data_IF_272268009726
#
_entry.id   IF_272268009726
#
_cell.length_a   1.000
_cell.length_b   1.000
_cell.length_c   1.000
_cell.angle_alpha   90.00
_cell.angle_beta   90.00
_cell.angle_gamma   90.00
#
_symmetry.space_group_name_H-M   'P 1'
#
loop_
_entity.id
_entity.type
_entity.pdbx_description
1 polymer ?
#
# COMPACT_ATOMS: atom_id res chain seq x y z
N UNK A 1 68.21 -18.12 36.20
CA UNK A 1 67.66 -19.14 35.69
C UNK A 1 66.40 -18.79 34.64
N UNK A 2 67.06 -18.09 33.76
CA UNK A 2 66.17 -17.60 32.87
C UNK A 2 64.67 -18.62 31.88
N UNK A 3 63.55 -18.25 32.14
CA UNK A 3 62.57 -18.70 31.04
C UNK A 3 61.50 -17.44 30.43
N UNK A 4 62.33 -17.54 29.08
CA UNK A 4 62.44 -16.69 27.92
C UNK A 4 60.80 -17.40 27.76
N UNK A 5 59.73 -16.57 27.73
CA UNK A 5 58.73 -16.47 27.08
C UNK A 5 58.55 -16.04 25.54
N UNK A 6 58.62 -16.84 24.92
CA UNK A 6 58.47 -16.31 23.45
C UNK A 6 56.73 -15.78 22.99
N UNK A 7 56.80 -14.73 22.78
CA UNK A 7 55.30 -14.49 22.06
C UNK A 7 55.48 -15.07 20.90
N UNK A 8 54.61 -16.12 20.86
CA UNK A 8 53.66 -16.47 19.64
C UNK A 8 53.08 -15.46 18.50
N UNK A 9 53.65 -14.48 17.92
CA UNK A 9 53.24 -13.81 16.75
C UNK A 9 52.24 -14.80 15.60
N UNK A 10 50.81 -14.89 16.16
CA UNK A 10 49.95 -15.58 15.43
C UNK A 10 49.88 -14.74 14.07
N UNK A 11 50.25 -15.41 12.54
CA UNK A 11 50.14 -15.15 11.57
C UNK A 11 48.60 -14.91 11.25
N UNK A 12 48.31 -13.95 10.56
CA UNK A 12 46.88 -13.84 10.25
C UNK A 12 46.49 -14.98 8.88
N UNK A 13 45.75 -15.65 9.50
CA UNK A 13 45.25 -16.70 8.31
C UNK A 13 44.62 -16.47 6.61
N UNK A 14 45.16 -16.61 6.14
CA UNK A 14 45.22 -16.33 4.47
C UNK A 14 43.49 -16.47 4.07
N UNK A 15 42.93 -16.88 4.98
CA UNK A 15 41.46 -17.50 4.61
C UNK A 15 40.38 -16.00 5.61
N UNK A 16 41.14 -15.28 5.97
CA UNK A 16 40.63 -13.78 6.58
C UNK A 16 40.46 -13.00 5.61
N UNK A 17 41.07 -12.81 4.28
CA UNK A 17 41.46 -11.77 3.44
C UNK A 17 40.07 -12.15 2.32
N UNK A 18 40.02 -13.41 2.29
CA UNK A 18 38.73 -13.70 1.53
C UNK A 18 37.31 -13.91 1.96
N UNK A 19 36.67 -13.26 2.41
CA UNK A 19 36.02 -13.40 3.89
C UNK A 19 35.14 -11.84 3.79
N UNK A 20 36.25 -10.98 3.41
CA UNK A 20 35.83 -9.64 3.73
C UNK A 20 35.14 -9.31 1.81
N UNK A 21 33.88 -8.93 1.54
CA UNK A 21 33.56 -8.62 0.53
C UNK A 21 34.02 -6.88 0.77
N UNK A 22 35.27 -6.45 0.18
CA UNK A 22 35.56 -5.32 -0.18
C UNK A 22 34.36 -5.02 -1.60
N UNK A 23 33.49 -4.36 -0.88
CA UNK A 23 32.46 -3.77 -1.60
C UNK A 23 33.03 -2.60 -2.53
N UNK A 24 33.78 -3.31 -3.61
CA UNK A 24 34.44 -2.20 -4.66
C UNK A 24 33.61 -1.54 -4.95
N UNK A 25 33.64 -0.15 -5.04
CA UNK A 25 32.63 1.02 -5.20
C UNK A 25 32.68 0.88 -6.32
N UNK A 26 31.38 0.04 -7.72
CA UNK A 26 31.74 0.08 -9.03
C UNK A 26 31.87 1.14 -9.13
N UNK A 27 32.78 0.95 -10.43
CA UNK A 27 33.15 2.61 -11.17
C UNK A 27 31.63 2.79 -11.63
N UNK A 28 31.57 4.31 -11.50
CA UNK A 28 30.47 5.06 -12.15
C UNK A 28 29.78 4.39 -13.51
N UNK A 29 31.28 3.95 -14.37
CA UNK A 29 30.57 3.68 -15.74
C UNK A 29 30.40 2.32 -15.95
N UNK A 30 30.27 1.10 -14.37
CA UNK A 30 29.60 -0.18 -13.89
C UNK A 30 28.70 0.01 -14.25
N UNK A 31 27.75 1.09 -12.93
CA UNK A 31 26.44 1.55 -12.51
C UNK A 31 25.97 1.87 -13.59
N UNK A 32 26.59 2.89 -14.44
CA UNK A 32 25.82 3.36 -15.51
C UNK A 32 24.89 2.15 -16.82
N UNK A 33 25.97 1.85 -17.10
CA UNK A 33 25.70 0.17 -18.03
C UNK A 33 25.07 -0.28 -17.03
N UNK A 34 24.82 -0.84 -16.28
CA UNK A 34 23.87 -1.49 -15.51
C UNK A 34 22.57 -1.38 -15.39
N UNK A 35 22.32 0.20 -15.41
CA UNK A 35 21.27 1.05 -15.40
C UNK A 35 20.28 1.21 -16.61
N UNK A 36 21.25 1.22 -17.73
CA UNK A 36 21.10 1.41 -18.86
C UNK A 36 19.71 0.32 -19.18
N UNK A 37 19.97 -1.00 -19.04
CA UNK A 37 18.72 -1.92 -19.50
C UNK A 37 17.10 -1.01 -18.79
N UNK A 38 17.30 -1.19 -17.26
CA UNK A 38 16.20 -0.70 -16.55
C UNK A 38 15.64 0.58 -17.16
N UNK A 39 16.45 1.73 -17.46
CA UNK A 39 15.97 2.69 -17.85
C UNK A 39 15.05 2.67 -19.36
N UNK A 40 15.82 1.72 -19.93
CA UNK A 40 15.31 1.61 -21.51
C UNK A 40 13.92 0.99 -20.89
N UNK A 41 13.59 -0.34 -20.04
CA UNK A 41 12.57 -0.64 -19.82
C UNK A 41 11.63 0.58 -19.68
N UNK A 42 11.75 1.24 -18.56
CA UNK A 42 11.02 2.12 -17.92
C UNK A 42 10.93 3.24 -18.96
N UNK A 43 11.58 3.49 -19.64
CA UNK A 43 11.23 4.54 -20.63
C UNK A 43 9.86 4.01 -21.80
N UNK A 44 10.64 2.84 -22.12
CA UNK A 44 9.65 2.02 -23.39
C UNK A 44 8.14 1.81 -22.85
N UNK A 45 8.29 1.17 -21.47
CA UNK A 45 6.97 0.38 -21.22
C UNK A 45 6.00 0.83 -20.46
N UNK A 46 6.68 2.31 -19.76
CA UNK A 46 6.04 3.16 -18.58
C UNK A 46 5.91 4.60 -19.54
N UNK A 47 6.94 5.56 -19.79
CA UNK A 47 7.06 6.84 -20.18
C UNK A 47 6.27 6.90 -21.05
N UNK A 48 6.60 5.74 -22.57
CA UNK A 48 6.02 5.99 -23.92
C UNK A 48 4.69 5.97 -24.21
N UNK A 49 4.33 5.05 -23.13
CA UNK A 49 2.58 4.77 -23.28
C UNK A 49 1.77 5.93 -22.37
N UNK A 50 2.55 6.30 -21.24
CA UNK A 50 1.82 7.15 -20.58
C UNK A 50 2.21 9.03 -21.04
N UNK A 51 2.57 9.30 -21.82
CA UNK A 51 2.82 10.43 -22.71
C UNK A 51 2.30 10.05 -24.01
N UNK A 52 1.95 8.95 -24.63
CA UNK A 52 0.82 8.89 -25.69
C UNK A 52 -0.70 9.27 -25.19
N UNK A 53 -0.61 8.46 -23.61
CA UNK A 53 -2.08 8.62 -23.43
C UNK A 53 -2.21 10.35 -23.25
N UNK A 54 -1.40 10.67 -22.05
CA UNK A 54 -1.21 12.13 -22.09
C UNK A 54 -2.18 13.05 -23.60
N UNK A 55 -1.15 12.56 -25.11
CA UNK A 55 -1.18 13.20 -25.87
C UNK A 55 -2.54 12.70 -26.71
N UNK A 56 -2.86 11.75 -26.39
CA UNK A 56 -4.51 11.58 -26.88
C UNK A 56 -5.29 12.67 -26.65
N UNK A 57 -5.39 12.92 -25.28
CA UNK A 57 -6.29 13.98 -24.77
C UNK A 57 -6.50 15.37 -25.83
N UNK A 58 -5.51 15.52 -26.46
CA UNK A 58 -5.02 16.52 -27.47
C UNK A 58 -5.99 16.31 -28.69
N UNK A 59 -6.09 15.19 -28.59
CA UNK A 59 -7.04 14.85 -29.96
C UNK A 59 -8.31 14.92 -30.44
N UNK A 60 -9.28 14.53 -28.87
CA UNK A 60 -10.66 15.27 -28.80
C UNK A 60 -10.72 16.24 -29.32
N UNK A 61 -12.62 16.58 -29.45
CA UNK A 61 -13.08 17.46 -29.60
C UNK A 61 -13.04 18.82 -28.91
N UNK A 62 -12.44 18.60 -27.87
CA UNK A 62 -12.02 19.75 -26.94
C UNK A 62 -10.24 20.48 -26.46
N UNK A 63 -9.98 19.45 -27.09
CA UNK A 63 -8.30 19.41 -27.13
C UNK A 63 -8.01 19.26 -25.44
N UNK A 64 -7.03 19.81 -25.27
CA UNK A 64 -6.41 20.33 -24.10
C UNK A 64 -7.36 20.66 -22.77
N UNK A 65 -8.47 21.19 -23.33
CA UNK A 65 -9.63 21.92 -23.17
C UNK A 65 -10.24 20.86 -22.09
N UNK A 66 -10.18 19.43 -22.44
CA UNK A 66 -10.86 18.13 -21.87
C UNK A 66 -9.64 18.08 -20.33
N UNK A 67 -9.08 18.54 -19.96
CA UNK A 67 -8.36 18.56 -18.88
C UNK A 67 -9.11 19.22 -17.42
N UNK A 68 -9.88 20.32 -18.33
CA UNK A 68 -10.84 21.30 -17.52
C UNK A 68 -12.47 20.48 -17.26
N UNK A 69 -12.56 19.98 -18.62
CA UNK A 69 -14.16 19.62 -18.11
C UNK A 69 -14.46 18.23 -17.22
N UNK A 70 -13.25 17.68 -16.88
CA UNK A 70 -13.20 16.73 -15.37
C UNK A 70 -13.34 17.58 -14.39
N UNK A 71 -13.24 18.69 -14.27
CA UNK A 71 -13.80 19.91 -13.23
C UNK A 71 -14.49 20.40 -13.21
N UNK A 72 -15.40 20.60 -14.45
CA UNK A 72 -16.28 21.60 -14.48
C UNK A 72 -17.93 20.15 -14.67
N UNK A 73 -17.56 19.03 -15.01
CA UNK A 73 -18.72 18.28 -15.32
C UNK A 73 -18.92 17.46 -14.02
N UNK A 74 -19.96 17.80 -13.56
CA UNK A 74 -20.56 17.02 -11.63
C UNK A 74 -19.75 15.70 -11.30
N UNK A 75 -20.32 14.82 -12.97
CA UNK A 75 -20.70 13.34 -12.51
C UNK A 75 -18.72 13.08 -12.57
N UNK A 76 -17.77 13.60 -13.16
CA UNK A 76 -16.67 13.43 -13.34
C UNK A 76 -15.89 13.47 -11.77
N UNK A 77 -16.28 14.77 -11.13
CA UNK A 77 -16.04 15.60 -9.92
C UNK A 77 -16.28 14.84 -8.81
N UNK A 78 -17.45 14.09 -8.92
CA UNK A 78 -18.25 13.65 -7.93
C UNK A 78 -17.67 12.21 -7.95
N UNK A 79 -17.24 11.71 -8.98
CA UNK A 79 -16.91 10.07 -8.95
C UNK A 79 -15.00 10.42 -8.85
N UNK A 80 -14.53 11.29 -8.93
CA UNK A 80 -13.04 11.73 -8.52
C UNK A 80 -13.19 11.82 -6.84
N UNK A 81 -13.98 12.48 -6.29
CA UNK A 81 -14.14 12.67 -4.66
C UNK A 81 -14.91 11.52 -4.23
N UNK A 82 -15.76 10.71 -4.54
CA UNK A 82 -16.06 9.48 -3.94
C UNK A 82 -14.89 8.47 -3.93
N UNK A 83 -14.14 8.55 -4.78
CA UNK A 83 -12.70 7.39 -4.99
C UNK A 83 -11.84 7.84 -4.14
N UNK A 84 -11.54 9.26 -3.50
CA UNK A 84 -10.55 9.50 -2.59
C UNK A 84 -11.16 9.67 -1.50
N UNK A 85 -12.39 9.70 -0.76
CA UNK A 85 -12.96 9.38 0.17
C UNK A 85 -13.04 8.26 0.59
N UNK A 86 -13.86 6.80 -0.31
CA UNK A 86 -13.35 5.92 -0.34
C UNK A 86 -12.02 5.11 0.21
N UNK A 87 -10.97 5.38 -1.09
CA UNK A 87 -9.88 5.14 -0.75
C UNK A 87 -8.91 6.08 0.67
N UNK A 88 -9.29 6.68 1.29
CA UNK A 88 -9.10 7.64 2.34
C UNK A 88 -9.73 6.75 3.90
N UNK A 89 -10.71 6.47 3.80
CA UNK A 89 -11.98 5.81 4.59
C UNK A 89 -11.59 4.33 4.87
N UNK A 90 -10.95 3.55 3.66
CA UNK A 90 -10.52 2.29 3.96
C UNK A 90 -9.49 1.66 4.09
N UNK A 91 -8.42 2.87 3.52
CA UNK A 91 -6.87 3.45 4.78
C UNK A 91 -6.74 3.33 5.80
N UNK A 92 -8.07 4.70 6.05
CA UNK A 92 -8.01 4.65 7.60
C UNK A 92 -8.22 3.46 8.57
N UNK A 93 -8.99 2.48 8.07
CA UNK A 93 -9.64 1.43 8.75
C UNK A 93 -8.86 0.31 9.00
N UNK A 94 -8.15 0.48 7.90
CA UNK A 94 -7.14 -0.67 7.32
C UNK A 94 -6.20 -0.70 8.63
N UNK A 95 -5.41 0.78 8.88
CA UNK A 95 -4.17 1.00 9.50
C UNK A 95 -4.72 0.99 10.67
N UNK A 96 -6.11 1.24 11.62
CA UNK A 96 -6.37 0.92 13.06
C UNK A 96 -6.43 -0.45 12.85
N UNK A 97 -7.51 -0.73 12.31
CA UNK A 97 -7.45 -2.42 12.11
C UNK A 97 -6.35 -3.19 12.48
N UNK A 98 -5.13 -3.11 11.27
CA UNK A 98 -4.19 -3.55 11.44
C UNK A 98 -3.14 -3.22 12.45
N UNK A 99 -3.03 -1.84 13.01
CA UNK A 99 -2.48 -1.39 14.34
C UNK A 99 -2.34 -2.33 15.66
N UNK A 100 -4.31 -2.69 15.68
CA UNK A 100 -4.09 -3.56 16.84
C UNK A 100 -3.91 -5.00 16.40
N UNK A 101 -4.29 -5.22 15.21
CA UNK A 101 -4.13 -7.12 15.22
C UNK A 101 -2.70 -7.11 15.28
N UNK A 102 -1.99 -6.52 14.24
CA UNK A 102 -0.36 -6.51 13.84
C UNK A 102 0.17 -6.62 15.44
N UNK A 103 0.22 -5.51 15.73
CA UNK A 103 0.84 -5.26 17.24
C UNK A 103 0.49 -6.83 18.10
N UNK A 104 -0.83 -6.87 18.50
CA UNK A 104 -1.14 -8.03 19.25
C UNK A 104 -0.40 -8.82 18.57
N UNK A 105 -0.40 -9.73 17.15
CA UNK A 105 0.55 -10.97 16.47
C UNK A 105 1.70 -10.79 16.90
N UNK A 106 2.29 -9.87 16.92
CA UNK A 106 3.65 -9.73 16.99
C UNK A 106 4.27 -9.73 18.77
N UNK A 107 3.49 -9.53 19.47
CA UNK A 107 3.53 -9.57 21.01
C UNK A 107 3.03 -10.91 21.84
N UNK A 108 2.57 -11.61 20.81
CA UNK A 108 1.31 -13.22 21.99
C UNK A 108 2.20 -14.24 21.04
N UNK A 109 2.51 -15.02 21.45
CA UNK A 109 3.10 -16.49 21.17
C UNK A 109 2.21 -17.51 21.49
N UNK A 110 1.00 -17.78 20.97
CA UNK A 110 -0.42 -18.36 21.13
C UNK A 110 0.00 -19.97 19.96
N UNK A 111 -0.55 -20.72 20.31
CA UNK A 111 -1.43 -22.27 19.10
C UNK A 111 -2.24 -21.36 18.19
N UNK A 112 -1.76 -21.86 16.70
CA UNK A 112 -2.00 -21.38 15.86
C UNK A 112 -1.92 -20.08 15.10
N UNK A 113 -0.94 -19.20 15.76
CA UNK A 113 -0.52 -17.83 15.36
C UNK A 113 -0.07 -17.89 13.89
N UNK A 114 0.68 -19.13 13.37
CA UNK A 114 0.79 -18.97 12.14
C UNK A 114 -0.11 -19.43 11.07
N UNK A 115 -0.82 -20.17 11.50
CA UNK A 115 -2.19 -20.09 10.80
C UNK A 115 -3.15 -19.39 10.69
N UNK A 116 -3.45 -18.14 11.41
CA UNK A 116 -4.10 -17.39 11.54
C UNK A 116 -3.32 -16.32 10.68
N UNK A 117 -1.82 -16.10 11.07
CA UNK A 117 -0.77 -15.38 9.80
C UNK A 117 -1.27 -15.50 8.46
N UNK A 118 -1.22 -16.92 7.81
CA UNK A 118 -1.04 -17.15 6.63
C UNK A 118 -2.76 -17.24 6.26
N UNK A 119 -3.73 -17.29 7.23
CA UNK A 119 -5.31 -17.05 6.41
C UNK A 119 -5.26 -15.87 6.28
N UNK A 120 -5.04 -14.88 7.19
CA UNK A 120 -5.42 -13.52 7.04
C UNK A 120 -4.33 -12.94 5.56
N UNK A 121 -3.21 -13.37 5.18
CA UNK A 121 -2.51 -12.99 4.39
C UNK A 121 -3.62 -13.96 2.86
N UNK A 122 -4.16 -14.85 2.51
CA UNK A 122 -4.34 -15.39 1.89
C UNK A 122 -5.21 -14.44 0.31
N UNK A 123 -5.91 -12.98 1.34
CA UNK A 123 -6.53 -12.89 0.06
C UNK A 123 -5.28 -11.62 -1.01
N UNK A 124 -4.14 -11.61 -0.57
CA UNK A 124 -3.51 -11.55 -1.46
C UNK A 124 -3.02 -12.72 -3.07
N UNK A 125 -3.51 -13.64 -2.61
CA UNK A 125 -3.28 -14.26 -3.47
C UNK A 125 -4.60 -14.68 -4.72
N UNK A 126 -6.21 -13.52 -4.48
CA UNK A 126 -6.88 -13.59 -5.18
C UNK A 126 -6.94 -12.04 -5.96
N UNK A 127 -7.31 -11.72 -7.32
CA UNK A 127 -7.55 -11.10 -8.01
C UNK A 127 -8.71 -9.96 -7.39
N UNK A 128 -8.52 -8.52 -7.80
CA UNK A 128 -9.97 -8.58 -7.02
C UNK A 128 -11.21 -8.37 -7.46
N UNK A 129 -11.27 -8.90 -9.11
CA UNK A 129 -12.87 -9.32 -9.46
C UNK A 129 -13.59 -10.56 -8.53
N UNK A 130 -12.45 -11.39 -8.12
CA UNK A 130 -12.94 -12.72 -7.10
C UNK A 130 -13.30 -11.99 -5.81
N UNK A 131 -12.74 -10.97 -5.08
CA UNK A 131 -12.96 -10.25 -4.09
C UNK A 131 -14.53 -10.36 -4.23
N UNK A 132 -14.45 -9.57 -5.18
CA UNK A 132 -16.08 -8.93 -5.56
C UNK A 132 -16.90 -10.03 -5.00
N UNK A 133 -16.97 -11.11 -6.00
CA UNK A 133 -17.65 -12.32 -5.73
C UNK A 133 -17.81 -12.63 -4.64
N UNK A 134 -16.67 -12.65 -3.89
CA UNK A 134 -16.65 -13.36 -2.35
C UNK A 134 -17.77 -12.34 -1.88
N UNK A 135 -17.59 -10.67 -1.79
CA UNK A 135 -19.01 -10.06 -1.26
C UNK A 135 -20.24 -10.46 -1.72
N UNK A 136 -20.18 -10.46 -2.79
CA UNK A 136 -21.62 -11.19 -3.56
C UNK A 136 -21.98 -11.88 -2.81
N UNK A 137 -20.76 -13.33 -3.05
CA UNK A 137 -21.52 -14.48 -1.83
C UNK A 137 -21.73 -14.43 -0.17
N UNK A 138 -21.04 -13.26 0.02
CA UNK A 138 -21.30 -12.73 1.26
C UNK A 138 -22.77 -12.13 1.93
N UNK A 139 -23.01 -10.77 1.04
CA UNK A 139 -23.89 -9.90 1.41
C UNK A 139 -24.69 -9.41 0.43
N UNK A 140 -24.81 -10.15 -0.98
CA UNK A 140 -25.91 -9.93 -2.07
C UNK A 140 -27.16 -10.62 -2.07
N UNK A 141 -27.87 -10.61 -2.66
CA UNK A 141 -29.41 -11.05 -2.99
C UNK A 141 -29.39 -12.31 -1.94
N UNK A 142 -28.75 -13.30 -2.72
CA UNK A 142 -28.52 -14.50 -2.10
C UNK A 142 -27.23 -14.94 -0.96
N UNK A 143 -26.79 -14.02 -0.50
CA UNK A 143 -25.71 -14.19 0.15
C UNK A 143 -25.94 -14.74 1.32
N UNK A 144 -25.19 -15.28 2.42
CA UNK A 144 -25.50 -15.74 3.51
C UNK A 144 -25.63 -15.15 4.54
N UNK A 145 -25.38 -14.13 4.37
CA UNK A 145 -26.06 -12.88 5.51
C UNK A 145 -27.45 -12.57 5.52
N UNK A 146 -27.88 -12.19 4.32
CA UNK A 146 -29.34 -12.15 3.72
C UNK A 146 -30.05 -12.97 4.54
N UNK A 147 -29.54 -14.47 3.77
CA UNK A 147 -30.23 -15.57 4.66
C UNK A 147 -30.34 -15.50 5.91
N UNK A 148 -29.46 -15.65 6.59
CA UNK A 148 -29.39 -15.62 7.89
C UNK A 148 -30.19 -14.20 8.68
N UNK A 149 -30.05 -13.38 8.23
CA UNK A 149 -31.00 -11.79 8.35
C UNK A 149 -32.44 -12.18 7.86
N UNK A 150 -33.17 -13.11 7.16
CA UNK A 150 -34.09 -13.45 6.72
C UNK A 150 -34.94 -14.11 7.70
N UNK A 151 -33.84 -15.29 7.85
CA UNK A 151 -34.28 -16.23 9.32
C UNK A 151 -34.92 -15.45 10.95
N UNK A 152 -33.29 -14.73 10.78
CA UNK A 152 -34.18 -13.86 12.26
C UNK A 152 -34.08 -12.73 12.49
N UNK A 153 -35.02 -12.05 11.42
CA UNK A 153 -35.63 -10.71 11.46
C UNK A 153 -36.78 -10.37 9.91
N UNK A 154 -36.91 -11.90 9.58
CA UNK A 154 -37.89 -11.76 8.53
C UNK A 154 -37.70 -10.64 7.20
N UNK A 155 -36.51 -10.05 6.97
CA UNK A 155 -35.57 -9.13 6.41
C UNK A 155 -34.45 -9.57 5.66
N UNK A 156 -34.68 -9.50 4.49
CA UNK A 156 -33.19 -9.49 3.65
C UNK A 156 -32.23 -8.47 3.75
N UNK A 157 -30.85 -8.32 4.47
CA UNK A 157 -30.13 -7.46 4.85
C UNK A 157 -29.04 -7.78 3.53
N UNK A 158 -29.02 -6.52 2.49
CA UNK A 158 -28.61 -7.00 1.11
C UNK A 158 -27.45 -5.30 1.02
N UNK A 159 -26.49 -5.64 0.75
CA UNK A 159 -25.28 -4.01 0.79
C UNK A 159 -24.08 -4.76 -0.18
N UNK A 160 -24.22 -5.64 -1.04
CA UNK A 160 -22.81 -5.94 -1.62
C UNK A 160 -23.10 -5.25 -2.90
N UNK A 161 -23.90 -4.54 -3.80
CA UNK A 161 -24.06 -3.59 -4.35
C UNK A 161 -23.75 -2.13 -4.17
N UNK A 162 -23.81 -1.59 -3.24
CA UNK A 162 -23.85 -0.74 -2.61
C UNK A 162 -22.41 -0.15 -2.23
N UNK A 163 -22.28 0.95 -1.99
CA UNK A 163 -20.77 1.57 -1.33
C UNK A 163 -20.15 0.68 -0.06
N UNK A 164 -21.35 0.44 0.85
CA UNK A 164 -20.84 -0.57 1.98
C UNK A 164 -19.99 -1.80 1.54
N UNK A 165 -20.45 -2.25 0.22
CA UNK A 165 -20.06 -3.51 0.05
C UNK A 165 -18.72 -3.18 -0.58
N UNK A 166 -18.65 -2.44 -1.35
CA UNK A 166 -17.08 -1.94 -2.57
C UNK A 166 -16.08 -1.58 -1.33
N UNK A 167 -16.48 -0.95 -0.09
CA UNK A 167 -16.10 -0.82 1.08
C UNK A 167 -15.13 -2.00 1.67
N UNK A 168 -16.18 -2.96 1.92
CA UNK A 168 -15.69 -4.03 2.92
C UNK A 168 -14.61 -4.63 1.45
N UNK A 169 -15.40 -4.95 0.29
CA UNK A 169 -14.33 -5.24 -0.40
C UNK A 169 -13.05 -4.98 -0.75
N UNK A 170 -12.77 -3.54 -0.44
CA UNK A 170 -11.37 -2.97 -0.43
C UNK A 170 -10.93 -2.64 0.45
N UNK A 171 -11.38 -2.95 1.69
CA UNK A 171 -10.86 -3.30 2.94
C UNK A 171 -10.09 -4.76 3.19
N UNK A 172 -11.17 -5.71 2.82
CA UNK A 172 -10.63 -7.12 2.60
C UNK A 172 -9.14 -7.52 2.12
N UNK A 173 -9.06 -7.14 0.83
CA UNK A 173 -7.94 -7.04 0.35
C UNK A 173 -6.52 -6.17 0.71
N UNK A 174 -6.88 -4.96 1.64
CA UNK A 174 -6.02 -4.05 2.27
C UNK A 174 -5.04 -4.50 3.12
N UNK A 175 -6.28 -5.25 3.98
CA UNK A 175 -5.61 -5.90 5.40
C UNK A 175 -4.28 -7.14 5.13
N UNK A 176 -4.25 -7.63 4.56
CA UNK A 176 -2.72 -8.40 4.46
C UNK A 176 -2.08 -7.40 4.08
N UNK A 177 -1.85 -6.35 3.08
CA UNK A 177 -0.34 -5.75 2.85
C UNK A 177 -0.11 -4.67 4.04
N UNK A 178 -1.45 -4.14 4.93
CA UNK A 178 -0.98 -3.10 6.10
C UNK A 178 -0.65 -3.95 7.05
N UNK A 179 -1.13 -5.06 7.42
CA UNK A 179 -0.87 -6.00 8.65
C UNK A 179 0.45 -6.57 8.31
N UNK A 180 1.15 -7.16 7.38
CA UNK A 180 2.19 -7.58 7.12
C UNK A 180 3.26 -6.42 7.38
N UNK A 181 3.02 -4.92 7.13
CA UNK A 181 3.57 -3.95 7.66
C UNK A 181 3.84 -3.25 8.92
N UNK A 182 2.94 -3.24 9.36
CA UNK A 182 2.75 -3.14 10.73
C UNK A 182 3.20 -4.24 11.36
N UNK A 183 3.06 -5.23 11.20
CA UNK A 183 4.03 -6.48 11.84
C UNK A 183 5.57 -6.28 12.39
N UNK A 184 6.00 -6.00 11.10
CA UNK A 184 7.74 -5.67 10.45
C UNK A 184 8.04 -4.75 11.16
N UNK A 185 7.43 -3.46 11.36
CA UNK A 185 7.34 -2.67 11.90
C UNK A 185 7.88 -2.68 13.45
N UNK A 186 6.68 -2.94 13.84
CA UNK A 186 5.95 -3.72 15.23
C UNK A 186 7.33 -4.71 15.80
N UNK A 187 8.07 -5.84 15.04
CA UNK A 187 9.05 -6.17 15.44
C UNK A 187 10.56 -5.81 15.90
N UNK A 188 10.79 -4.19 14.98
CA UNK A 188 11.75 -3.20 15.24
C UNK A 188 11.37 -2.33 16.37
N UNK A 189 10.70 -2.71 17.44
CA UNK A 189 10.52 -1.58 18.55
C UNK A 189 10.79 -2.14 19.63
N UNK A 190 11.79 -1.58 20.54
CA UNK A 190 12.76 -1.79 21.84
C UNK A 190 11.22 -1.95 22.70
N UNK A 191 11.36 -3.08 23.23
CA UNK A 191 10.60 -3.57 24.14
C UNK A 191 11.24 -2.78 25.56
N UNK A 192 12.35 -2.42 25.65
CA UNK A 192 12.91 -1.60 26.80
C UNK A 192 12.67 -0.29 26.82
N UNK A 193 12.46 0.68 25.96
CA UNK A 193 11.33 1.61 25.82
C UNK A 193 10.17 1.52 27.05
N UNK A 194 9.34 0.88 26.73
CA UNK A 194 7.90 0.45 27.25
C UNK A 194 8.14 -0.09 28.55
N UNK A 195 9.08 -0.44 28.94
CA UNK A 195 9.42 -0.92 30.56
C UNK A 195 10.44 0.60 31.02
N UNK A 196 10.99 0.90 30.60
CA UNK A 196 11.49 2.56 31.05
C UNK A 196 10.10 3.04 30.98
N UNK A 197 9.37 3.46 30.38
CA UNK A 197 8.42 4.49 30.24
C UNK A 197 7.26 3.54 31.48
N UNK A 198 6.83 2.31 31.65
CA UNK A 198 6.41 1.84 32.92
C UNK A 198 6.60 2.17 34.41
N UNK A 199 8.37 1.64 34.41
CA UNK A 199 9.19 2.58 35.32
C UNK A 199 8.80 3.65 36.23
N UNK A 200 9.11 4.81 35.02
CA UNK A 200 9.15 6.37 35.00
C UNK A 200 7.38 6.15 35.60
N UNK A 201 6.26 5.42 35.68
CA UNK A 201 4.72 5.42 36.10
C UNK A 201 3.89 5.73 35.12
N UNK A 202 3.96 5.55 33.42
CA UNK A 202 3.78 5.60 32.63
C UNK A 202 2.63 4.92 32.36
N UNK A 203 1.20 5.38 32.51
CA UNK A 203 0.08 4.29 32.48
C UNK A 203 0.01 3.36 30.75
N UNK A 204 -0.91 2.65 31.01
CA UNK A 204 -0.63 1.58 29.74
C UNK A 204 -0.90 2.53 28.38
N UNK A 205 -2.25 3.62 28.38
CA UNK A 205 -2.50 4.61 27.58
C UNK A 205 -1.42 5.40 26.99
N UNK A 206 -0.78 5.96 27.99
CA UNK A 206 0.39 7.12 27.47
C UNK A 206 1.48 5.88 26.73
N UNK A 207 1.75 5.11 27.16
CA UNK A 207 2.82 3.74 26.44
C UNK A 207 2.32 3.78 24.97
N UNK A 208 1.08 3.98 24.78
CA UNK A 208 1.03 3.41 23.85
C UNK A 208 1.24 4.74 22.82
N UNK A 209 0.45 6.02 23.32
CA UNK A 209 0.57 7.08 22.41
C UNK A 209 1.61 7.78 22.52
N UNK A 210 2.61 7.35 23.60
CA UNK A 210 3.92 8.44 23.29
C UNK A 210 5.38 7.22 22.96
N UNK A 211 5.40 5.86 22.95
CA UNK A 211 6.15 4.77 22.70
C UNK A 211 5.58 4.23 21.72
N UNK A 212 4.50 3.55 21.58
CA UNK A 212 4.23 2.53 20.49
C UNK A 212 3.82 3.30 19.30
N UNK A 213 2.92 3.69 19.39
CA UNK A 213 2.55 5.00 18.13
C UNK A 213 3.53 5.58 17.18
N UNK A 214 4.50 6.30 17.85
CA UNK A 214 5.31 7.22 17.44
C UNK A 214 6.38 6.01 16.64
N UNK A 215 6.68 5.09 17.17
CA UNK A 215 7.85 4.14 16.57
C UNK A 215 6.75 3.29 15.64
N UNK A 216 5.62 3.15 15.32
CA UNK A 216 4.89 2.82 14.23
C UNK A 216 4.65 3.15 13.31
N UNK A 217 4.74 4.90 13.44
CA UNK A 217 4.18 5.38 12.31
C UNK A 217 5.03 6.05 11.34
N UNK A 218 6.10 5.46 11.32
CA UNK A 218 6.58 5.41 9.87
C UNK A 218 6.16 4.02 9.21
N UNK A 219 5.98 2.82 9.68
CA UNK A 219 5.55 1.81 9.51
C UNK A 219 3.88 2.07 8.79
N UNK A 220 3.53 2.92 9.46
CA UNK A 220 1.51 2.70 9.20
C UNK A 220 1.60 4.14 8.25
N UNK A 221 2.59 4.99 7.86
CA UNK A 221 2.67 5.91 6.61
C UNK A 221 3.01 5.25 5.70
N UNK A 222 4.18 4.59 5.67
CA UNK A 222 4.63 3.61 4.07
C UNK A 222 3.01 3.01 3.73
N UNK A 223 2.45 1.83 4.88
CA UNK A 223 1.83 0.98 4.46
C UNK A 223 0.49 1.79 4.04
N UNK A 224 0.11 2.68 5.17
CA UNK A 224 -1.23 3.66 4.27
C UNK A 224 -1.08 4.22 2.84
N UNK A 225 0.08 4.79 2.88
CA UNK A 225 0.40 5.57 1.16
C UNK A 225 0.32 4.41 0.31
N UNK A 226 0.94 2.73 0.39
CA UNK A 226 0.68 1.99 -0.49
C UNK A 226 -0.83 1.85 -0.64
N UNK A 227 -1.76 1.57 0.45
CA UNK A 227 -2.71 1.07 0.48
C UNK A 227 -3.77 1.94 -0.61
N UNK A 228 -4.03 3.29 0.61
CA UNK A 228 -4.53 4.20 -0.44
C UNK A 228 -4.49 4.59 -2.45
N UNK A 229 -3.26 4.14 -2.60
CA UNK A 229 -3.00 4.35 -3.97
C UNK A 229 -3.78 3.03 -4.32
N UNK A 230 -3.38 1.94 -3.74
CA UNK A 230 -3.72 0.84 -4.39
C UNK A 230 -5.18 0.73 -4.39
N UNK A 231 -6.19 1.11 -3.60
CA UNK A 231 -7.55 1.41 -3.53
C UNK A 231 -7.94 2.68 -4.37
N UNK A 232 -7.05 3.24 -4.57
CA UNK A 232 -7.20 4.24 -5.29
C UNK A 232 -7.68 3.88 -7.22
N UNK A 233 -6.80 2.82 -7.32
CA UNK A 233 -7.04 2.23 -8.66
C UNK A 233 -7.41 0.57 -8.66
N UNK A 234 -8.21 0.73 -7.87
CA UNK A 234 -9.03 -0.42 -7.32
C UNK A 234 -9.99 -1.06 -8.41
N UNK A 235 -9.85 -1.23 -9.75
CA UNK A 235 -11.07 -1.50 -10.78
C UNK A 235 -11.17 -2.93 -10.53
N UNK A 236 -11.09 -4.36 -10.22
CA UNK A 236 -11.44 -5.37 -10.44
C UNK A 236 -12.74 -5.53 -9.47
N UNK A 237 -12.63 -4.96 -7.83
CA UNK A 237 -13.09 -5.04 -7.26
C UNK A 237 -14.68 -4.46 -7.96
N UNK A 238 -14.68 -2.91 -7.95
CA UNK A 238 -15.40 -2.46 -8.42
C UNK A 238 -16.51 -2.70 -9.54
N UNK A 239 -15.73 -3.18 -10.41
CA UNK A 239 -16.43 -3.98 -11.61
C UNK A 239 -16.90 -5.39 -11.76
N UNK A 240 -17.12 -5.67 -10.32
CA UNK A 240 -18.05 -6.54 -9.82
C UNK A 240 -19.09 -6.41 -9.30
N UNK A 241 -18.73 -5.86 -8.44
CA UNK A 241 -19.89 -5.05 -7.20
C UNK A 241 -20.75 -4.12 -8.03
N UNK A 242 -20.35 -3.46 -8.70
CA UNK A 242 -20.31 -1.94 -9.00
C UNK A 242 -21.82 -2.04 -10.12
N UNK A 243 -23.11 -1.84 -9.31
CA UNK A 243 -24.85 -1.77 -10.53
C UNK A 243 -24.56 -0.23 -10.63
N UNK A 244 -24.18 0.56 -9.40
CA UNK A 244 -24.75 1.47 -9.41
C UNK A 244 -23.65 2.71 -8.76
N UNK A 245 -22.43 2.32 -8.76
CA UNK A 245 -21.56 3.07 -7.88
C UNK A 245 -20.64 3.79 -9.00
N UNK A 246 -20.73 5.00 -9.03
CA UNK A 246 -19.55 5.97 -9.52
C UNK A 246 -17.93 6.02 -9.26
N UNK A 247 -17.19 5.29 -9.19
CA UNK A 247 -15.80 4.74 -8.44
C UNK A 247 -15.19 5.44 -10.06
N UNK A 248 -14.35 6.39 -9.77
CA UNK A 248 -13.12 7.13 -10.98
C UNK A 248 -12.56 5.66 -11.91
N UNK A 249 -12.40 4.49 -11.52
CA UNK A 249 -11.84 3.76 -12.29
C UNK A 249 -13.09 2.97 -13.15
N UNK A 250 -14.43 2.72 -12.62
CA UNK A 250 -15.06 2.57 -13.33
C UNK A 250 -15.83 3.77 -14.58
N UNK A 251 -15.53 4.43 -14.55
CA UNK A 251 -15.90 6.04 -15.47
C UNK A 251 -15.03 5.91 -16.43
N UNK A 252 -14.02 5.65 -15.88
CA UNK A 252 -12.62 5.50 -16.88
C UNK A 252 -12.87 4.08 -18.06
N UNK A 253 -13.63 3.30 -17.29
CA UNK A 253 -13.70 2.56 -17.80
C UNK A 253 -14.89 2.30 -19.26
N UNK A 254 -16.31 3.04 -18.73
CA UNK A 254 -17.41 3.29 -19.46
C UNK A 254 -17.12 4.41 -20.47
N UNK A 255 -16.09 5.37 -20.05
CA UNK A 255 -16.00 6.33 -21.23
C UNK A 255 -15.03 5.32 -22.86
N UNK A 256 -14.20 4.78 -21.90
CA UNK A 256 -13.48 4.24 -22.69
C UNK A 256 -14.23 3.00 -23.53
N UNK A 257 -15.26 2.12 -23.28
CA UNK A 257 -15.76 1.16 -23.46
C UNK A 257 -16.72 1.26 -24.50
N UNK A 258 -17.35 1.82 -23.19
CA UNK A 258 -18.84 2.25 -23.77
C UNK A 258 -19.69 3.47 -24.88
N UNK A 259 -19.00 4.36 -23.85
CA UNK A 259 -18.93 5.40 -24.67
C UNK A 259 -17.93 5.85 -25.78
N UNK A 260 -17.13 4.77 -26.36
CA UNK A 260 -15.88 5.28 -27.37
C UNK A 260 -15.32 6.52 -27.24
N UNK A 261 -15.25 7.12 -26.25
CA UNK A 261 -14.51 8.57 -25.52
C UNK A 261 -13.20 8.39 -25.04
N UNK A 262 -12.66 7.97 -25.78
CA UNK A 262 -10.85 7.82 -25.85
C UNK A 262 -10.40 9.50 -25.22
N UNK A 263 -10.30 10.39 -25.57
CA UNK A 263 -9.73 11.53 -24.85
C UNK A 263 -10.44 11.64 -23.45
N UNK A 264 -11.65 11.65 -23.32
CA UNK A 264 -12.09 11.80 -21.90
C UNK A 264 -11.27 10.67 -20.86
N UNK A 265 -11.17 9.70 -21.16
CA UNK A 265 -10.37 8.42 -20.60
C UNK A 265 -9.53 8.55 -20.16
N UNK A 266 -8.71 8.81 -21.27
CA UNK A 266 -6.91 8.99 -21.13
C UNK A 266 -7.18 10.64 -20.15
N UNK A 267 -8.04 11.33 -20.08
CA UNK A 267 -7.59 12.57 -18.60
C UNK A 267 -8.19 12.76 -17.58
N UNK A 268 -9.03 11.09 -18.02
CA UNK A 268 -9.35 10.97 -16.39
C UNK A 268 -8.39 9.98 -15.47
N UNK A 269 -7.84 9.29 -16.73
CA UNK A 269 -6.84 8.16 -16.06
C UNK A 269 -5.39 8.91 -16.11
N UNK A 270 -4.74 9.89 -16.35
CA UNK A 270 -3.90 11.00 -15.96
C UNK A 270 -4.11 11.96 -15.06
N UNK A 271 -5.20 12.49 -14.53
CA UNK A 271 -5.49 12.95 -13.25
C UNK A 271 -5.80 11.65 -12.12
N UNK A 272 -6.19 11.01 -12.52
CA UNK A 272 -6.22 9.51 -11.52
C UNK A 272 -4.37 9.38 -10.90
N UNK A 273 -3.62 9.43 -12.11
CA UNK A 273 -2.56 9.10 -11.96
C UNK A 273 -1.47 10.03 -11.09
N UNK A 274 -2.16 11.62 -11.35
CA UNK A 274 -1.21 12.53 -10.90
C UNK A 274 -1.61 12.95 -9.35
N UNK A 275 -3.10 12.67 -9.16
CA UNK A 275 -3.26 13.06 -7.87
C UNK A 275 -3.06 11.92 -6.90
N UNK A 276 -2.70 10.71 -7.44
CA UNK A 276 -2.31 9.46 -6.97
C UNK A 276 -0.84 9.20 -6.20
N UNK A 277 0.18 9.74 -7.43
CA UNK A 277 1.22 10.11 -7.31
C UNK A 277 1.71 11.41 -6.70
N UNK A 278 0.78 12.27 -6.42
CA UNK A 278 1.14 13.61 -5.24
C UNK A 278 0.57 12.98 -3.71
N UNK A 279 -0.33 12.22 -3.44
CA UNK A 279 -0.66 11.80 -2.36
C UNK A 279 0.96 11.02 -1.93
N UNK A 280 0.92 10.47 -2.75
CA UNK A 280 2.59 9.38 -2.49
C UNK A 280 3.71 10.21 -2.41
N UNK A 281 3.53 11.27 -2.94
CA UNK A 281 5.18 11.85 -2.45
C UNK A 281 4.89 12.77 -1.44
N UNK A 282 3.62 13.48 -1.19
CA UNK A 282 3.75 13.98 -0.09
C UNK A 282 3.58 13.29 0.97
N UNK A 283 2.97 12.02 0.85
CA UNK A 283 3.50 11.08 2.10
C UNK A 283 4.72 10.38 2.45
N UNK A 284 5.75 10.29 1.41
CA UNK A 284 7.21 10.22 1.70
C UNK A 284 7.57 11.04 1.77
N UNK A 285 7.62 12.35 1.85
CA UNK A 285 8.29 13.66 2.00
C UNK A 285 8.43 13.58 3.83
N UNK A 286 7.15 13.42 4.06
CA UNK A 286 6.54 13.43 5.84
C UNK A 286 7.40 12.28 6.21
N UNK A 287 7.79 11.29 5.77
CA UNK A 287 8.58 9.91 6.35
C UNK A 287 9.92 10.14 6.33
N UNK A 288 10.66 11.05 5.51
CA UNK A 288 12.07 11.67 5.09
C UNK A 288 12.73 10.29 4.98
N UNK A 289 12.04 9.53 4.20
CA UNK A 289 12.78 8.82 3.42
C UNK A 289 13.70 8.65 2.81
N UNK A 290 13.56 10.35 1.88
CA UNK A 290 14.50 10.45 0.72
C UNK A 290 15.70 11.35 1.74
N UNK A 291 16.49 11.24 3.19
CA UNK A 291 17.25 11.67 3.52
C UNK A 291 18.39 10.32 3.51
N UNK A 292 18.71 9.83 2.94
CA UNK A 292 19.91 9.18 3.29
C UNK A 292 21.51 9.97 3.71
N UNK A 293 21.28 10.06 5.05
CA UNK A 293 22.65 10.98 5.50
C UNK A 293 23.65 9.91 5.11
N UNK A 294 24.53 11.08 4.49
CA UNK A 294 25.98 10.81 4.07
C UNK A 294 26.57 9.94 4.75
N UNK A 295 26.95 8.57 4.41
CA UNK A 295 28.13 7.70 5.41
C UNK A 295 29.17 8.74 5.53
N UNK A 296 29.08 9.46 6.45
CA UNK A 296 30.65 10.07 7.24
C UNK A 296 31.90 9.04 7.03
N UNK A 297 32.34 8.99 5.83
CA UNK A 297 33.91 8.26 5.77
C UNK A 297 34.69 9.04 6.86
N UNK A 298 34.41 8.38 7.82
CA UNK A 298 35.70 8.25 8.81
C UNK A 298 37.28 7.98 8.54
N UNK A 299 38.12 9.27 8.76
CA UNK A 299 39.14 9.27 8.32
C UNK A 299 40.20 8.28 9.22
#
# INVERSE_FOLDING_TARGET
MDLDLKEGRSRPSLLSSFLTPRAAAASPAILTVLLIPGLVIVAAFFLIPLARVAVEVGNGPEGWGTYLLILTNARYLESLIQTLAMSAGVTMMALVLCAVVGLFLVRNRFAGRSILIGTLTLPLSFPGTVVGFMVIMLAGRQGVIGGLTDAAFGSKLVFAYDIAGLFIGYLYFSIPRVILAVMASAEKLDLQLEEAARSLGASRFRVICDVILPGLMPGLISSGAICFATAMGAFGTAFTLATDIDVLPMVIYTEFTRNANIPVAAALSIVLGLITWACLAAVRSFTGEGKSLPVRGGA
#
